data_IF_751954155280
#
_entry.id   IF_751954155280
#
_cell.length_a   1.000
_cell.length_b   1.000
_cell.length_c   1.000
_cell.angle_alpha   90.00
_cell.angle_beta   90.00
_cell.angle_gamma   90.00
#
_symmetry.space_group_name_H-M   'P 1'
#
loop_
_entity.id
_entity.type
_entity.pdbx_description
1 polymer ?
#
# COMPACT_ATOMS: atom_id res chain seq x y z
N UNK A 1 -2.37 10.83 -12.53
CA UNK A 1 -2.88 11.96 -12.33
C UNK A 1 -4.77 11.60 -13.15
N UNK A 2 -5.87 11.72 -12.18
CA UNK A 2 -6.92 11.70 -13.14
C UNK A 2 -8.28 12.65 -13.01
N UNK A 3 -8.71 13.10 -14.14
CA UNK A 3 -9.60 14.13 -14.01
C UNK A 3 -10.64 13.46 -14.55
N UNK A 4 -12.36 13.65 -13.90
CA UNK A 4 -13.35 13.62 -14.27
C UNK A 4 -14.10 14.89 -14.99
N UNK A 5 -14.51 15.35 -15.88
CA UNK A 5 -14.79 16.71 -16.48
C UNK A 5 -16.01 16.54 -17.48
N UNK A 6 -17.22 17.35 -17.35
CA UNK A 6 -17.90 17.33 -17.72
C UNK A 6 -17.95 18.68 -18.44
N UNK A 7 -18.57 18.35 -20.05
CA UNK A 7 -18.67 19.56 -21.24
C UNK A 7 -19.98 20.48 -20.67
N UNK A 8 -19.64 21.49 -20.76
CA UNK A 8 -20.78 22.95 -20.70
C UNK A 8 -20.94 23.33 -21.90
N UNK A 9 -20.50 23.20 -22.67
CA UNK A 9 -20.73 23.48 -24.47
C UNK A 9 -20.12 22.48 -25.30
N UNK A 10 -21.09 21.90 -26.22
CA UNK A 10 -20.36 21.21 -27.29
C UNK A 10 -19.53 22.10 -28.38
N UNK A 11 -18.92 21.44 -28.99
CA UNK A 11 -17.50 21.85 -29.76
C UNK A 11 -15.89 21.39 -29.23
N UNK A 12 -14.74 21.61 -30.30
CA UNK A 12 -13.64 20.87 -29.58
C UNK A 12 -13.31 21.72 -28.04
N UNK A 13 -12.60 20.88 -27.69
CA UNK A 13 -12.07 20.97 -26.05
C UNK A 13 -10.89 20.89 -26.08
N UNK A 14 -9.64 21.88 -25.47
CA UNK A 14 -8.16 21.51 -25.05
C UNK A 14 -8.07 20.48 -23.72
N UNK A 15 -7.44 19.65 -23.82
CA UNK A 15 -6.43 18.83 -22.75
C UNK A 15 -5.43 19.44 -22.33
N UNK A 16 -4.59 20.03 -21.58
CA UNK A 16 -3.56 20.22 -21.22
C UNK A 16 -3.27 19.53 -20.00
N UNK A 17 -1.89 19.13 -20.23
CA UNK A 17 -1.18 18.15 -19.15
C UNK A 17 0.79 18.21 -19.27
N UNK A 18 0.77 18.64 -17.77
CA UNK A 18 2.54 19.09 -17.73
C UNK A 18 3.11 18.20 -16.91
N UNK A 19 4.20 18.13 -16.20
CA UNK A 19 4.61 17.53 -15.04
C UNK A 19 5.75 18.92 -14.89
N UNK A 20 6.46 19.06 -13.80
CA UNK A 20 7.28 20.17 -12.89
C UNK A 20 8.11 19.06 -13.11
N UNK A 21 9.40 19.83 -12.63
CA UNK A 21 11.17 18.64 -12.54
C UNK A 21 11.31 17.87 -11.25
N UNK A 22 11.83 17.01 -11.14
CA UNK A 22 11.46 15.97 -10.53
C UNK A 22 13.53 15.20 -10.51
N UNK A 23 14.11 15.03 -9.00
CA UNK A 23 13.68 15.41 -8.02
C UNK A 23 13.35 17.47 -7.81
N UNK A 24 12.02 17.85 -6.84
CA UNK A 24 11.53 19.52 -7.20
C UNK A 24 12.79 20.31 -6.99
N UNK A 25 13.20 21.08 -7.62
CA UNK A 25 14.61 22.45 -7.46
C UNK A 25 13.23 23.58 -7.09
N UNK A 26 14.15 24.63 -6.69
CA UNK A 26 13.59 26.02 -6.92
C UNK A 26 12.73 26.48 -7.54
N UNK A 27 12.97 25.99 -8.81
CA UNK A 27 12.32 26.97 -9.67
C UNK A 27 11.18 26.44 -10.10
N UNK A 28 10.26 27.11 -10.21
CA UNK A 28 8.40 26.98 -10.35
C UNK A 28 8.98 27.10 -12.29
N UNK A 29 9.10 25.56 -12.74
CA UNK A 29 9.26 25.36 -14.45
C UNK A 29 8.29 24.40 -14.96
N UNK A 30 8.35 24.09 -15.78
CA UNK A 30 7.57 23.00 -16.47
C UNK A 30 8.56 22.05 -17.37
N UNK A 31 8.56 20.89 -16.96
CA UNK A 31 9.60 19.41 -16.95
C UNK A 31 9.51 18.71 -18.08
N UNK A 32 10.14 18.21 -19.26
CA UNK A 32 10.07 16.89 -19.81
C UNK A 32 11.73 16.86 -20.12
N UNK A 33 11.52 15.28 -19.84
CA UNK A 33 12.93 14.53 -20.44
C UNK A 33 12.56 13.71 -21.68
N UNK A 34 13.41 13.11 -22.60
CA UNK A 34 13.15 12.22 -23.53
C UNK A 34 12.34 10.85 -22.80
N UNK A 35 12.95 10.26 -21.70
CA UNK A 35 12.74 9.45 -20.42
C UNK A 35 10.84 9.90 -19.96
N UNK A 36 10.57 10.88 -20.17
CA UNK A 36 9.36 11.35 -19.59
C UNK A 36 7.77 10.74 -20.32
N UNK A 37 7.62 9.61 -20.49
CA UNK A 37 7.00 9.42 -20.98
C UNK A 37 5.93 9.08 -20.04
N UNK A 38 4.37 9.06 -20.97
CA UNK A 38 3.37 8.67 -20.46
C UNK A 38 1.98 7.87 -21.38
N UNK A 39 0.99 7.66 -20.61
CA UNK A 39 -0.32 7.03 -21.06
C UNK A 39 -1.16 7.96 -20.99
N UNK A 40 -1.80 8.51 -22.33
CA UNK A 40 -3.65 9.18 -21.94
C UNK A 40 -4.64 8.40 -22.56
N UNK A 41 -5.59 7.92 -21.17
CA UNK A 41 -6.67 7.58 -21.78
C UNK A 41 -7.94 8.61 -21.38
N UNK A 42 -8.38 8.37 -22.30
CA UNK A 42 -9.92 9.50 -22.45
C UNK A 42 -11.07 8.33 -22.68
N UNK A 43 -11.96 8.49 -22.31
CA UNK A 43 -13.12 7.55 -22.13
C UNK A 43 -14.62 8.19 -21.59
N UNK A 44 -15.26 8.17 -22.64
CA UNK A 44 -16.89 8.72 -22.19
C UNK A 44 -17.87 7.79 -21.74
N UNK A 45 -17.56 5.94 -21.29
CA UNK A 45 -18.09 5.58 -21.04
C UNK A 45 -18.11 5.26 -19.42
N UNK A 46 -18.94 4.21 -18.92
CA UNK A 46 -18.63 3.97 -17.27
C UNK A 46 -17.22 4.15 -16.92
N UNK A 47 -16.69 4.85 -15.68
CA UNK A 47 -15.79 4.85 -14.69
C UNK A 47 -15.80 4.16 -13.36
N UNK A 48 -16.26 3.04 -12.98
CA UNK A 48 -15.53 2.57 -11.20
C UNK A 48 -14.37 3.05 -10.96
N UNK A 49 -14.51 4.24 -9.66
CA UNK A 49 -13.49 4.75 -9.33
C UNK A 49 -13.37 4.04 -8.13
N UNK A 50 -14.14 3.52 -7.20
CA UNK A 50 -14.03 2.56 -6.33
C UNK A 50 -15.33 1.99 -5.69
N UNK A 51 -15.11 1.17 -4.60
CA UNK A 51 -16.23 0.47 -3.74
C UNK A 51 -16.94 0.98 -2.39
N UNK A 52 -17.93 0.92 -2.38
CA UNK A 52 -18.10 1.56 -0.89
C UNK A 52 -18.96 0.37 -0.26
N UNK A 53 -18.25 -0.21 1.24
CA UNK A 53 -17.05 0.33 2.02
C UNK A 53 -15.90 0.04 1.01
N UNK A 54 -14.51 0.90 1.40
CA UNK A 54 -13.47 0.34 0.67
C UNK A 54 -12.60 -1.24 1.24
N UNK A 55 -12.95 -1.20 2.31
CA UNK A 55 -12.84 -2.61 2.81
C UNK A 55 -13.84 -3.64 3.05
N UNK A 56 -13.13 -4.91 3.04
CA UNK A 56 -14.09 -6.18 3.28
C UNK A 56 -13.27 -7.04 3.89
N UNK A 57 -14.45 -7.91 4.85
CA UNK A 57 -13.71 -9.26 5.93
C UNK A 57 -13.16 -9.93 4.73
N UNK A 58 -12.47 -10.86 4.82
CA UNK A 58 -11.68 -11.93 4.35
C UNK A 58 -12.85 -13.51 5.06
N UNK A 59 -13.11 -14.29 4.27
CA UNK A 59 -14.22 -15.02 4.73
C UNK A 59 -15.50 -14.83 4.38
N UNK A 60 -16.13 -13.91 4.03
CA UNK A 60 -17.63 -13.67 4.37
C UNK A 60 -18.16 -12.79 2.70
N UNK A 61 -18.76 -12.47 2.66
CA UNK A 61 -19.84 -11.93 1.56
C UNK A 61 -20.18 -10.36 2.00
N UNK A 62 -19.77 -9.25 1.31
CA UNK A 62 -19.90 -8.22 1.09
C UNK A 62 -20.98 -7.77 0.05
N UNK A 63 -21.88 -6.69 0.33
CA UNK A 63 -22.29 -6.07 -0.50
C UNK A 63 -21.83 -4.70 -0.76
N UNK A 64 -21.23 -4.35 -1.38
CA UNK A 64 -19.99 -3.26 -2.50
C UNK A 64 -21.01 -2.47 -3.36
N UNK A 65 -21.02 -0.30 -2.66
CA UNK A 65 -21.58 0.02 -3.54
C UNK A 65 -20.78 0.39 -4.56
N UNK A 66 -20.53 0.56 -5.86
CA UNK A 66 -19.70 1.26 -6.93
C UNK A 66 -19.75 2.84 -7.06
N UNK A 67 -18.66 3.38 -6.79
CA UNK A 67 -18.61 4.72 -6.91
C UNK A 67 -18.00 5.16 -8.19
N UNK A 68 -18.27 6.24 -9.31
CA UNK A 68 -17.47 6.61 -10.33
C UNK A 68 -17.83 7.28 -11.33
N UNK A 69 -17.97 7.44 -12.51
CA UNK A 69 -18.69 8.54 -13.20
C UNK A 69 -19.28 7.82 -14.45
N UNK A 70 -20.29 8.01 -15.24
CA UNK A 70 -20.93 7.91 -16.32
C UNK A 70 -21.61 6.31 -15.60
N UNK A 71 -21.75 6.14 -14.34
CA UNK A 71 -22.21 4.55 -14.29
C UNK A 71 -23.83 4.71 -14.41
N UNK A 72 -24.28 3.84 -15.08
CA UNK A 72 -25.91 3.88 -15.84
C UNK A 72 -26.54 3.39 -13.94
N UNK A 73 -27.87 3.34 -14.53
CA UNK A 73 -28.75 2.51 -13.44
C UNK A 73 -28.17 0.86 -12.12
N UNK A 74 -28.22 0.37 -13.73
CA UNK A 74 -27.28 -0.91 -12.89
C UNK A 74 -26.04 -1.38 -12.49
N UNK A 75 -25.24 0.07 -12.99
CA UNK A 75 -24.02 -0.24 -12.68
C UNK A 75 -23.75 0.33 -11.21
N UNK A 76 -24.91 1.33 -10.81
CA UNK A 76 -24.72 1.83 -9.78
C UNK A 76 -24.91 1.29 -8.49
N UNK A 77 -25.68 -0.08 -8.74
CA UNK A 77 -26.74 -0.86 -7.62
C UNK A 77 -25.77 -1.62 -6.87
N UNK A 78 -25.58 -2.12 -6.06
CA UNK A 78 -24.38 -2.55 -4.95
C UNK A 78 -24.51 -4.14 -5.68
N UNK A 79 -23.03 -4.07 -5.56
CA UNK A 79 -23.14 -5.80 -6.17
C UNK A 79 -22.43 -6.57 -4.70
N UNK A 80 -22.85 -7.94 -4.78
CA UNK A 80 -22.37 -8.79 -3.71
C UNK A 80 -21.00 -9.13 -4.14
N UNK A 81 -19.99 -9.14 -3.24
CA UNK A 81 -18.76 -9.90 -3.24
C UNK A 81 -18.37 -10.78 -2.17
N UNK A 82 -17.66 -11.77 -2.81
CA UNK A 82 -17.43 -13.14 -2.60
C UNK A 82 -16.03 -13.03 -1.97
N UNK A 83 -15.98 -12.69 -0.85
CA UNK A 83 -14.16 -12.81 0.12
C UNK A 83 -13.86 -13.74 0.60
N UNK A 84 -15.10 -15.34 0.63
CA UNK A 84 -14.65 -16.38 0.89
C UNK A 84 -13.45 -16.84 0.57
N UNK A 85 -13.03 -16.46 -0.87
CA UNK A 85 -12.34 -17.03 -1.49
C UNK A 85 -10.39 -16.61 -1.90
N UNK A 86 -10.36 -15.08 -0.63
CA UNK A 86 -9.20 -14.64 -1.05
C UNK A 86 -8.51 -15.37 -0.14
N UNK A 87 -7.24 -16.02 -0.50
CA UNK A 87 -6.54 -16.59 0.56
C UNK A 87 -5.73 -15.86 1.82
N UNK A 88 -5.52 -15.91 2.56
CA UNK A 88 -4.81 -15.43 4.16
C UNK A 88 -3.74 -15.03 3.16
N UNK A 89 -3.58 -13.61 3.68
CA UNK A 89 -2.12 -12.51 3.95
C UNK A 89 -2.30 -11.69 2.15
N UNK A 90 -3.29 -11.79 1.42
CA UNK A 90 -3.84 -10.99 0.72
C UNK A 90 -4.66 -9.95 1.33
N UNK A 91 -3.55 -8.37 1.15
CA UNK A 91 -4.03 -7.22 1.60
C UNK A 91 -4.94 -6.50 0.58
N UNK A 92 -4.81 -6.89 -0.67
CA UNK A 92 -5.77 -6.28 -1.73
C UNK A 92 -6.56 -6.79 -2.64
N UNK A 93 -7.34 -6.47 -3.05
CA UNK A 93 -8.38 -7.46 -4.17
C UNK A 93 -8.51 -6.61 -5.03
N UNK A 94 -8.49 -6.75 -6.12
CA UNK A 94 -9.57 -6.48 -7.65
C UNK A 94 -10.57 -6.19 -7.45
N UNK A 95 -11.75 -4.80 -7.33
CA UNK A 95 -12.73 -5.26 -7.50
C UNK A 95 -13.62 -4.83 -8.91
N UNK A 96 -14.35 -5.48 -9.33
CA UNK A 96 -15.24 -5.58 -10.77
C UNK A 96 -16.67 -5.06 -11.23
N UNK A 97 -16.80 -4.44 -11.42
CA UNK A 97 -18.25 -4.17 -12.04
C UNK A 97 -18.39 -4.78 -13.70
N UNK A 98 -19.88 -5.13 -13.98
CA UNK A 98 -19.95 -5.97 -15.20
C UNK A 98 -18.05 -5.71 -15.88
N UNK A 99 -17.07 -6.57 -15.64
CA UNK A 99 -16.41 -6.64 -16.28
C UNK A 99 -15.29 -5.70 -16.29
N UNK A 100 -15.85 -4.59 -15.60
CA UNK A 100 -14.31 -3.26 -15.74
C UNK A 100 -13.96 -3.25 -14.17
N UNK A 101 -12.64 -3.51 -14.33
CA UNK A 101 -12.06 -3.03 -13.10
C UNK A 101 -12.22 -1.73 -12.45
N UNK A 102 -12.61 -1.70 -10.99
CA UNK A 102 -12.12 -0.38 -10.52
C UNK A 102 -10.83 0.56 -10.26
N UNK A 103 -10.68 1.39 -10.17
CA UNK A 103 -9.45 2.11 -10.20
C UNK A 103 -8.38 2.24 -8.76
N UNK A 104 -9.41 1.58 -7.92
CA UNK A 104 -8.72 1.57 -5.93
C UNK A 104 -9.56 0.25 -6.17
N UNK A 105 -8.46 -0.95 -5.71
CA UNK A 105 -8.52 -2.22 -5.47
C UNK A 105 -9.17 -1.89 -3.46
N UNK A 106 -9.86 -3.46 -3.32
CA UNK A 106 -10.52 -3.70 -1.81
C UNK A 106 -9.29 -3.72 -1.21
N UNK A 107 -9.71 -3.13 0.03
CA UNK A 107 -8.97 -3.56 0.71
C UNK A 107 -9.53 -4.61 1.66
N UNK A 108 -8.32 -5.90 2.22
CA UNK A 108 -8.93 -7.24 2.69
C UNK A 108 -8.47 -7.14 3.67
N UNK A 109 -9.39 -6.98 5.08
CA UNK A 109 -9.57 -7.18 6.64
C UNK A 109 -9.63 -8.12 6.91
N UNK A 110 -9.08 -8.45 7.94
CA UNK A 110 -9.22 -10.28 8.93
C UNK A 110 -10.43 -9.91 10.08
N UNK A 111 -10.69 -8.88 10.22
CA UNK A 111 -12.25 -8.31 10.95
C UNK A 111 -13.24 -7.78 10.13
N UNK A 112 -14.61 -7.29 11.35
CA UNK A 112 -15.18 -6.47 10.71
C UNK A 112 -15.33 -5.42 9.82
N UNK A 113 -15.60 -4.90 8.69
CA UNK A 113 -15.56 -3.76 7.79
C UNK A 113 -16.80 -3.28 7.50
N UNK A 114 -17.44 -1.72 7.62
CA UNK A 114 -18.17 -0.91 7.48
C UNK A 114 -17.93 0.17 7.19
N UNK A 115 -19.03 0.69 6.80
CA UNK A 115 -19.11 2.45 6.65
C UNK A 115 -18.59 2.95 8.34
N UNK A 116 -18.59 4.46 8.22
CA UNK A 116 -18.45 5.35 9.49
C UNK A 116 -20.34 5.53 9.48
N UNK A 117 -21.00 6.23 10.35
CA UNK A 117 -22.08 6.64 10.84
C UNK A 117 -22.35 7.99 11.43
N UNK A 118 -22.38 8.83 11.08
CA UNK A 118 -22.27 10.35 11.22
C UNK A 118 -23.58 10.49 11.66
N UNK A 119 -23.79 11.48 13.06
CA UNK A 119 -22.32 12.48 12.93
C UNK A 119 -21.50 11.43 14.61
N UNK A 120 -20.15 11.72 13.91
CA UNK A 120 -19.07 10.68 15.29
C UNK A 120 -17.84 11.75 15.03
N UNK A 121 -18.39 13.36 15.61
CA UNK A 121 -16.99 14.21 15.73
C UNK A 121 -16.86 13.99 17.43
N UNK A 122 -18.16 14.01 17.75
CA UNK A 122 -17.90 14.17 19.53
C UNK A 122 -17.00 13.04 20.27
N UNK A 123 -17.01 12.93 21.09
CA UNK A 123 -16.22 11.78 21.93
C UNK A 123 -17.37 10.86 22.55
N UNK A 124 -18.52 11.22 22.77
CA UNK A 124 -19.80 10.71 23.52
C UNK A 124 -20.31 9.90 22.18
N UNK A 125 -20.11 9.90 20.76
CA UNK A 125 -20.54 9.87 19.38
C UNK A 125 -19.22 8.97 19.03
N UNK A 126 -18.39 8.40 19.27
CA UNK A 126 -17.42 8.25 19.22
C UNK A 126 -18.12 6.39 18.86
N UNK A 127 -17.95 5.84 17.64
CA UNK A 127 -18.37 4.58 17.16
C UNK A 127 -17.83 3.19 18.03
N UNK A 128 -17.85 2.15 18.17
CA UNK A 128 -17.56 1.53 18.73
C UNK A 128 -17.24 0.73 17.54
N UNK A 129 -15.84 -0.04 17.45
CA UNK A 129 -15.21 -0.97 16.73
C UNK A 129 -14.40 -2.15 16.99
N UNK A 130 -14.48 -3.22 16.69
CA UNK A 130 -13.52 -4.28 17.11
C UNK A 130 -12.25 -4.30 16.81
N UNK A 131 -11.35 -5.07 17.18
CA UNK A 131 -10.07 -5.19 17.11
C UNK A 131 -9.59 -6.69 16.92
N UNK A 132 -8.98 -7.37 15.68
CA UNK A 132 -8.88 -6.78 14.22
C UNK A 132 -10.17 -5.82 13.60
N UNK A 133 -10.67 -4.88 12.93
CA UNK A 133 -11.53 -3.96 12.21
C UNK A 133 -11.10 -3.05 11.45
N UNK A 134 -11.74 -2.56 10.85
CA UNK A 134 -11.99 -1.61 9.63
C UNK A 134 -13.08 -0.80 9.65
N UNK A 135 -12.83 0.71 9.27
CA UNK A 135 -14.15 1.48 9.05
C UNK A 135 -13.61 2.21 7.59
N UNK A 136 -14.67 2.38 6.85
CA UNK A 136 -14.17 3.52 5.67
C UNK A 136 -14.70 4.65 6.00
N UNK A 137 -14.47 5.87 6.16
CA UNK A 137 -15.20 7.11 6.79
C UNK A 137 -14.72 7.94 5.36
N UNK A 138 -15.37 9.46 5.52
CA UNK A 138 -15.10 10.32 4.31
C UNK A 138 -15.32 11.56 5.08
N UNK A 139 -14.39 12.35 5.09
CA UNK A 139 -13.74 13.74 6.02
C UNK A 139 -14.93 14.47 5.07
N UNK A 140 -16.44 14.63 5.18
CA UNK A 140 -17.11 15.53 4.35
C UNK A 140 -17.55 17.03 4.43
N UNK A 141 -16.77 17.60 5.61
CA UNK A 141 -16.75 19.05 5.40
C UNK A 141 -15.75 19.63 6.25
N UNK A 142 -15.18 20.94 6.50
CA UNK A 142 -14.24 21.04 6.63
C UNK A 142 -14.24 21.45 8.54
N UNK A 143 -12.93 20.89 9.09
CA UNK A 143 -12.95 20.62 10.93
C UNK A 143 -13.39 19.49 10.66
N UNK A 144 -13.73 18.31 10.23
CA UNK A 144 -14.34 17.12 10.29
C UNK A 144 -13.38 16.36 11.08
N UNK A 145 -14.17 15.68 11.97
CA UNK A 145 -12.81 14.84 13.08
C UNK A 145 -14.19 13.23 13.31
N UNK A 146 -13.08 12.52 12.38
CA UNK A 146 -13.97 11.07 12.87
C UNK A 146 -13.63 10.53 14.02
N UNK A 147 -14.76 10.15 15.11
CA UNK A 147 -14.19 9.67 16.05
C UNK A 147 -14.68 7.79 16.19
N UNK A 148 -13.97 6.60 16.79
CA UNK A 148 -13.96 5.53 17.29
C UNK A 148 -13.70 5.53 18.16
N UNK A 149 -14.19 4.61 18.69
CA UNK A 149 -13.86 3.45 20.06
C UNK A 149 -13.54 2.18 20.36
N UNK A 150 -11.83 1.53 20.95
CA UNK A 150 -11.83 0.36 20.95
C UNK A 150 -11.90 0.10 21.99
N UNK A 151 -12.16 -1.26 22.56
CA UNK A 151 -11.58 -2.08 24.03
C UNK A 151 -10.51 -2.53 24.31
N UNK A 152 -9.33 -2.22 24.74
CA UNK A 152 -8.18 -2.90 24.85
C UNK A 152 -7.72 -3.27 26.27
N UNK A 153 -6.78 -4.44 26.47
CA UNK A 153 -6.60 -4.28 27.53
C UNK A 153 -4.84 -4.01 27.57
N UNK A 154 -4.67 -3.73 29.39
CA UNK A 154 -3.41 -3.20 29.52
C UNK A 154 -2.52 -3.79 29.20
N UNK A 155 -1.19 -3.43 28.86
CA UNK A 155 -0.07 -4.03 27.95
C UNK A 155 -0.53 -3.99 26.07
N UNK A 156 -1.60 -4.34 26.07
CA UNK A 156 -2.07 -4.71 24.63
C UNK A 156 -1.59 -3.50 23.61
N UNK A 157 -1.11 -4.30 22.67
CA UNK A 157 -0.30 -3.36 21.75
C UNK A 157 -1.37 -3.54 20.09
N UNK A 158 -1.64 -2.15 19.92
CA UNK A 158 -2.33 -2.05 18.69
C UNK A 158 -1.36 -1.63 17.63
N UNK A 159 -1.81 -1.38 16.10
CA UNK A 159 -1.46 -1.42 14.95
C UNK A 159 -2.51 -0.32 14.64
N UNK A 160 -2.61 1.24 14.57
CA UNK A 160 -3.78 1.98 14.10
C UNK A 160 -3.06 2.38 12.51
N UNK A 161 -3.80 2.40 11.35
CA UNK A 161 -3.03 2.50 10.25
C UNK A 161 -4.48 3.92 9.41
N UNK A 162 -4.46 4.66 8.49
CA UNK A 162 -5.53 5.56 7.77
C UNK A 162 -4.37 5.09 6.78
N UNK A 163 -5.60 4.79 5.51
CA UNK A 163 -5.02 4.64 3.99
C UNK A 163 -5.75 5.59 3.28
N UNK A 164 -5.49 6.96 2.90
CA UNK A 164 -6.20 7.64 1.76
C UNK A 164 -5.52 7.66 0.31
N UNK A 165 -4.16 8.52 0.83
CA UNK A 165 -3.36 9.07 -0.38
C UNK A 165 -2.72 7.34 -1.31
N UNK A 166 -2.40 6.59 -0.61
CA UNK A 166 -2.07 5.10 -1.04
C UNK A 166 -3.28 4.49 -2.00
N UNK A 167 -4.50 5.07 -1.85
CA UNK A 167 -5.60 4.60 -2.38
C UNK A 167 -6.11 5.88 -3.48
N UNK A 168 -5.44 6.36 -3.98
CA UNK A 168 -5.62 8.21 -4.91
C UNK A 168 -6.74 9.20 -4.71
N UNK A 169 -7.27 9.21 -3.21
CA UNK A 169 -7.92 10.15 -2.16
C UNK A 169 -6.77 11.39 -1.94
N UNK A 170 -7.51 12.59 -1.98
CA UNK A 170 -6.95 13.67 -1.70
C UNK A 170 -6.85 13.92 -0.42
N UNK A 171 -7.21 12.88 0.96
CA UNK A 171 -6.76 13.51 2.02
C UNK A 171 -5.47 13.07 2.62
N UNK A 172 -4.81 14.69 3.60
CA UNK A 172 -3.92 14.58 3.90
C UNK A 172 -3.47 14.29 5.08
N UNK A 173 -4.22 13.28 6.09
CA UNK A 173 -4.76 13.19 7.02
C UNK A 173 -3.37 13.01 8.51
N UNK A 174 -4.46 12.57 9.52
CA UNK A 174 -4.15 12.23 11.00
C UNK A 174 -4.71 11.30 11.60
N UNK A 175 -3.49 10.71 12.22
CA UNK A 175 -4.48 9.62 13.28
C UNK A 175 -4.31 9.73 14.49
N UNK A 176 -5.15 9.40 15.55
CA UNK A 176 -5.07 9.68 16.94
C UNK A 176 -5.21 8.51 17.83
N UNK A 177 -4.44 8.34 19.06
CA UNK A 177 -5.23 7.65 20.18
C UNK A 177 -5.46 8.76 21.09
N UNK A 178 -6.89 8.46 22.00
CA UNK A 178 -7.37 9.33 22.88
C UNK A 178 -7.78 8.55 23.90
N UNK A 179 -7.68 9.06 25.05
CA UNK A 179 -8.48 8.77 26.37
C UNK A 179 -9.89 8.96 26.28
N UNK A 180 -10.76 8.20 27.40
CA UNK A 180 -12.10 8.32 27.64
C UNK A 180 -12.75 9.90 27.59
N UNK A 181 -11.71 11.00 28.15
CA UNK A 181 -12.24 12.29 27.69
C UNK A 181 -11.39 12.94 26.48
N UNK A 182 -10.89 12.33 25.28
CA UNK A 182 -10.54 12.74 24.15
C UNK A 182 -9.25 13.66 24.25
N UNK A 183 -8.31 13.56 25.10
CA UNK A 183 -7.22 13.64 25.68
C UNK A 183 -6.07 13.22 24.70
N UNK A 184 -5.24 13.58 23.51
CA UNK A 184 -4.48 12.75 22.70
C UNK A 184 -3.35 11.82 23.44
N UNK A 185 -3.06 10.51 23.61
CA UNK A 185 -2.27 9.78 24.22
C UNK A 185 -1.10 9.85 22.78
N UNK A 186 -1.23 9.60 22.04
CA UNK A 186 -0.21 9.16 20.73
C UNK A 186 -0.71 9.84 19.21
N UNK A 187 -0.06 10.37 18.53
CA UNK A 187 -0.30 10.52 17.39
C UNK A 187 0.86 10.52 16.50
N UNK A 188 0.06 10.33 14.93
CA UNK A 188 0.56 10.22 13.96
C UNK A 188 0.07 11.21 12.42
N UNK A 189 1.03 11.58 11.56
CA UNK A 189 0.06 12.25 10.37
C UNK A 189 0.64 11.60 9.16
N UNK A 190 2.42 11.09 9.07
CA UNK A 190 3.11 10.64 8.31
C UNK A 190 3.78 9.24 9.07
N UNK A 191 3.71 8.14 8.35
CA UNK A 191 4.51 6.99 8.30
C UNK A 191 5.50 6.14 7.30
N UNK A 192 4.72 6.04 6.28
CA UNK A 192 5.00 5.56 4.60
C UNK A 192 4.87 6.22 3.65
N UNK A 193 4.91 7.83 3.55
CA UNK A 193 4.36 8.61 2.68
C UNK A 193 3.64 9.67 3.29
N UNK A 194 2.41 10.06 2.81
CA UNK A 194 1.08 10.70 3.82
C UNK A 194 0.00 10.15 4.34
N UNK A 195 0.24 9.02 4.64
CA UNK A 195 -1.16 8.44 5.28
C UNK A 195 -0.47 7.68 6.43
N UNK A 196 -1.23 7.96 7.51
CA UNK A 196 -0.64 7.94 9.23
C UNK A 196 -0.64 6.50 9.28
N UNK A 197 0.62 6.07 10.56
CA UNK A 197 0.07 4.80 11.02
C UNK A 197 0.94 4.88 12.07
N UNK A 198 0.12 4.37 13.19
CA UNK A 198 0.99 4.71 14.35
C UNK A 198 0.87 3.13 15.34
N UNK A 199 2.09 2.58 15.98
CA UNK A 199 1.39 1.77 17.16
C UNK A 199 1.80 2.27 18.41
N UNK A 200 0.51 1.63 18.91
CA UNK A 200 0.48 2.15 20.04
C UNK A 200 0.35 1.16 21.60
N UNK A 201 0.61 1.15 22.64
CA UNK A 201 0.30 0.49 23.91
C UNK A 201 -0.20 0.53 24.87
N UNK A 202 -1.45 -0.18 25.48
CA UNK A 202 -2.81 0.90 26.56
C UNK A 202 -1.86 0.48 27.52
N UNK A 203 -1.83 1.60 28.25
CA UNK A 203 -1.20 1.60 29.77
C UNK A 203 -2.13 1.10 31.03
N UNK A 204 -3.82 0.95 30.48
CA UNK A 204 -4.24 0.08 31.47
C UNK A 204 -5.61 -0.26 30.28
N UNK A 205 -6.05 -1.35 31.09
CA UNK A 205 -7.68 -2.21 30.53
C UNK A 205 -8.52 -0.31 30.79
N UNK A 206 -9.37 -0.62 29.17
CA UNK A 206 -10.18 0.41 28.94
C UNK A 206 -10.74 0.34 27.86
N UNK A 207 -11.72 1.76 27.08
CA UNK A 207 -12.43 2.22 26.16
C UNK A 207 -11.42 3.49 25.88
N UNK A 208 -10.76 3.12 24.66
CA UNK A 208 -9.93 4.04 23.91
C UNK A 208 -10.32 4.98 22.55
N UNK A 209 -10.10 6.13 22.26
CA UNK A 209 -10.95 6.62 21.07
C UNK A 209 -9.77 6.61 20.45
N UNK A 210 -10.30 6.03 18.38
CA UNK A 210 -9.08 6.65 17.83
C UNK A 210 -9.95 7.66 16.62
N UNK A 211 -9.13 8.31 16.91
CA UNK A 211 -9.84 9.83 16.08
C UNK A 211 -8.94 10.30 14.51
N UNK A 212 -9.86 10.69 13.32
CA UNK A 212 -8.91 10.90 11.92
C UNK A 212 -9.51 12.03 11.62
N UNK A 213 -8.76 12.51 11.32
CA UNK A 213 -8.76 14.04 10.19
C UNK A 213 -8.15 14.28 9.37
N UNK A 214 -8.46 15.80 9.02
CA UNK A 214 -7.12 16.37 8.08
C UNK A 214 -6.30 17.22 8.26
N UNK A 215 -5.08 17.22 8.14
CA UNK A 215 -3.95 18.13 8.67
C UNK A 215 -4.14 19.64 8.40
N UNK A 216 -5.23 19.75 7.16
CA UNK A 216 -5.08 20.83 6.55
C UNK A 216 -6.68 21.25 7.21
N UNK A 217 -7.29 20.77 7.99
CA UNK A 217 -8.51 21.14 8.05
C UNK A 217 -9.26 20.82 6.68
N UNK A 218 -9.36 20.24 5.70
CA UNK A 218 -10.22 20.20 4.73
C UNK A 218 -11.43 18.74 4.64
N UNK A 219 -12.34 19.29 4.58
CA UNK A 219 -13.30 18.12 4.17
C UNK A 219 -13.92 18.22 2.52
N UNK A 220 -14.57 17.37 2.47
CA UNK A 220 -14.85 17.28 1.27
C UNK A 220 -15.15 15.60 0.74
N UNK A 221 -16.14 15.92 -0.89
CA UNK A 221 -16.59 14.44 -1.66
C UNK A 221 -15.37 13.35 -1.85
N UNK A 222 -13.99 14.10 -1.79
CA UNK A 222 -12.77 13.11 -2.48
C UNK A 222 -11.79 13.21 -0.94
N UNK A 223 -12.42 12.98 0.23
CA UNK A 223 -11.68 12.66 1.50
C UNK A 223 -11.78 11.64 1.90
N UNK A 224 -12.31 10.60 0.81
CA UNK A 224 -12.26 9.13 1.66
C UNK A 224 -11.11 8.55 2.01
N UNK A 225 -11.17 7.56 3.64
CA UNK A 225 -10.51 6.96 4.05
C UNK A 225 -10.88 5.69 4.20
N UNK A 226 -9.74 4.69 4.61
CA UNK A 226 -10.16 3.55 5.26
C UNK A 226 -8.99 3.10 6.21
N UNK A 227 -9.96 3.26 8.02
CA UNK A 227 -9.02 3.20 9.07
C UNK A 227 -8.98 1.30 9.29
N UNK A 228 -7.95 0.68 9.47
CA UNK A 228 -7.51 -0.45 10.42
C UNK A 228 -7.07 -0.23 11.94
N UNK A 229 -7.90 -1.03 12.16
CA UNK A 229 -7.05 -1.40 13.87
C UNK A 229 -6.66 -2.52 14.13
N UNK A 230 -5.75 -3.09 14.60
CA UNK A 230 -5.47 -4.39 14.20
C UNK A 230 -4.17 -5.09 15.99
N UNK A 231 -3.99 -6.36 15.97
CA UNK A 231 -2.86 -6.34 17.00
C UNK A 231 -1.94 -6.56 16.21
N UNK A 232 -0.76 -6.20 16.21
CA UNK A 232 0.63 -6.30 15.73
C UNK A 232 0.77 -8.02 15.27
N UNK A 233 0.73 -8.52 14.18
CA UNK A 233 1.79 -9.78 13.88
C UNK A 233 2.89 -9.68 13.31
N UNK A 234 3.62 -10.83 13.62
CA UNK A 234 4.64 -11.38 13.59
C UNK A 234 4.59 -11.88 12.02
N UNK A 235 5.67 -10.64 11.40
CA UNK A 235 5.27 -10.87 9.63
C UNK A 235 7.06 -10.36 9.66
N UNK A 236 6.87 -10.55 7.75
CA UNK A 236 7.99 -10.16 7.66
C UNK A 236 7.96 -9.02 6.32
N UNK A 237 8.58 -8.41 5.72
CA UNK A 237 8.95 -7.42 4.71
C UNK A 237 10.51 -7.27 3.68
N UNK A 238 10.29 -8.61 3.31
CA UNK A 238 11.73 -8.65 2.00
C UNK A 238 12.15 -8.14 0.98
N UNK A 239 13.20 -6.91 1.07
CA UNK A 239 13.49 -6.39 0.51
C UNK A 239 15.39 -6.48 -0.54
N UNK A 240 15.03 -5.76 -1.28
CA UNK A 240 16.25 -5.87 -1.94
C UNK A 240 16.50 -4.61 -2.78
N UNK A 241 17.89 -3.86 -2.98
CA UNK A 241 18.48 -2.64 -3.26
C UNK A 241 18.23 -2.69 -4.49
N UNK A 242 18.58 -3.48 -5.79
CA UNK A 242 18.43 -3.58 -6.63
C UNK A 242 17.55 -4.39 -7.51
N UNK A 243 17.12 -3.73 -8.28
CA UNK A 243 16.05 -4.88 -9.55
C UNK A 243 16.65 -5.24 -10.78
N UNK A 244 18.24 -4.84 -11.09
CA UNK A 244 18.43 -5.41 -12.48
C UNK A 244 19.87 -6.12 -11.75
N UNK A 245 20.12 -7.37 -12.11
CA UNK A 245 21.26 -8.14 -11.95
C UNK A 245 22.01 -8.65 -13.14
N UNK A 246 23.52 -8.37 -13.35
CA UNK A 246 24.05 -8.71 -14.59
C UNK A 246 25.00 -10.18 -14.12
N UNK A 247 25.20 -11.29 -15.07
CA UNK A 247 25.95 -12.07 -14.86
C UNK A 247 26.57 -12.79 -15.92
N UNK A 248 27.89 -12.69 -15.81
CA UNK A 248 28.83 -13.24 -17.14
C UNK A 248 28.88 -14.89 -17.32
N UNK A 249 28.98 -15.41 -18.05
CA UNK A 249 29.19 -17.03 -18.15
C UNK A 249 30.16 -17.82 -17.32
N UNK A 250 30.08 -18.91 -16.67
CA UNK A 250 31.13 -19.31 -15.52
C UNK A 250 31.61 -18.07 -14.28
N UNK A 251 30.85 -17.53 -14.06
CA UNK A 251 30.84 -16.02 -12.92
C UNK A 251 29.49 -16.41 -12.18
N UNK A 252 29.79 -15.83 -10.26
CA UNK A 252 28.95 -15.86 -10.15
C UNK A 252 28.30 -14.03 -9.73
N UNK A 253 26.94 -13.78 -9.26
CA UNK A 253 26.32 -12.62 -8.94
C UNK A 253 25.69 -13.32 -7.44
N UNK A 254 25.80 -12.52 -6.31
CA UNK A 254 25.34 -12.50 -4.85
C UNK A 254 24.34 -10.98 -4.59
N UNK A 255 22.93 -12.00 -4.66
CA UNK A 255 21.74 -11.11 -4.05
C UNK A 255 21.53 -11.28 -2.98
N UNK A 256 21.26 -10.03 -2.53
CA UNK A 256 21.39 -9.72 -1.00
C UNK A 256 20.16 -9.38 -0.30
N UNK A 257 19.51 -10.42 0.48
CA UNK A 257 18.36 -10.08 0.56
C UNK A 257 17.36 -9.66 2.07
N UNK A 258 17.19 -8.27 2.46
CA UNK A 258 16.93 -7.81 3.75
C UNK A 258 16.01 -8.14 4.06
N UNK A 259 15.61 -10.05 5.77
CA UNK A 259 13.88 -9.96 5.41
C UNK A 259 12.97 -9.04 5.89
N UNK A 260 13.50 -7.75 6.86
CA UNK A 260 12.54 -7.18 7.23
C UNK A 260 11.79 -7.50 8.20
N UNK A 261 11.99 -8.31 8.96
CA UNK A 261 11.26 -8.94 10.22
C UNK A 261 10.52 -7.82 11.31
N UNK A 262 9.41 -8.05 11.24
CA UNK A 262 8.46 -7.20 11.88
C UNK A 262 8.16 -7.36 13.01
N UNK A 263 7.21 -7.32 14.40
CA UNK A 263 6.41 -7.22 15.60
C UNK A 263 7.26 -8.77 16.09
N UNK A 264 8.28 -8.35 16.46
CA UNK A 264 8.58 -9.88 16.83
C UNK A 264 8.72 -11.43 15.86
N UNK A 265 8.86 -11.42 14.77
CA UNK A 265 9.00 -11.93 13.79
C UNK A 265 10.38 -13.06 13.87
N UNK A 266 10.36 -14.01 14.76
CA UNK A 266 11.76 -15.05 14.63
C UNK A 266 11.78 -16.69 14.30
N UNK A 267 10.58 -16.93 13.05
CA UNK A 267 10.06 -17.79 12.58
C UNK A 267 11.85 -18.40 11.43
N UNK A 268 12.16 -19.23 11.18
CA UNK A 268 13.14 -19.50 10.09
C UNK A 268 12.49 -19.32 8.76
N UNK A 269 13.56 -19.16 8.18
CA UNK A 269 12.85 -18.34 6.37
C UNK A 269 13.80 -19.30 5.40
N UNK A 270 13.30 -20.10 4.25
CA UNK A 270 13.76 -20.44 3.11
C UNK A 270 13.92 -19.16 2.18
N UNK A 271 15.20 -19.15 1.42
CA UNK A 271 14.63 -17.89 0.01
C UNK A 271 15.45 -18.80 -0.54
N UNK A 272 14.67 -18.38 -2.06
CA UNK A 272 15.08 -18.94 -3.10
C UNK A 272 14.58 -17.90 -4.18
N UNK A 273 14.88 -18.27 -5.84
CA UNK A 273 14.99 -17.51 -6.78
C UNK A 273 13.86 -18.88 -7.62
N UNK A 274 13.08 -18.17 -8.76
CA UNK A 274 11.98 -18.45 -9.28
C UNK A 274 12.49 -17.64 -10.81
N UNK A 275 12.20 -18.57 -12.39
CA UNK A 275 12.76 -18.12 -12.99
C UNK A 275 14.12 -17.96 -14.18
N UNK A 276 14.86 -18.60 -13.39
CA UNK A 276 16.22 -18.69 -13.43
C UNK A 276 16.60 -18.97 -14.98
N UNK A 277 17.06 -18.63 -16.39
CA UNK A 277 17.10 -19.34 -16.82
C UNK A 277 17.98 -20.48 -17.42
N UNK A 278 18.19 -21.21 -18.18
CA UNK A 278 18.81 -22.33 -18.66
C UNK A 278 20.09 -22.22 -18.82
N UNK A 279 20.88 -22.72 -17.51
CA UNK A 279 22.21 -23.00 -16.96
C UNK A 279 22.74 -21.79 -15.97
N UNK A 280 21.81 -21.43 -15.33
CA UNK A 280 21.99 -21.02 -14.31
C UNK A 280 21.11 -21.46 -13.15
N UNK A 281 22.06 -21.39 -12.19
CA UNK A 281 21.54 -21.98 -10.94
C UNK A 281 21.79 -20.95 -9.19
N UNK A 282 20.98 -21.25 -9.15
CA UNK A 282 20.93 -20.48 -7.25
C UNK A 282 20.33 -21.79 -6.40
N UNK A 283 21.09 -21.82 -4.98
CA UNK A 283 20.49 -23.04 -4.37
C UNK A 283 19.66 -21.77 -3.05
N UNK A 284 18.63 -22.65 -2.83
CA UNK A 284 18.10 -21.68 -1.47
C UNK A 284 18.69 -21.80 -0.44
N UNK A 285 18.68 -20.54 0.56
CA UNK A 285 19.17 -20.33 1.13
C UNK A 285 18.26 -20.43 2.52
N UNK A 286 18.56 -20.70 4.15
CA UNK A 286 17.69 -20.72 5.03
C UNK A 286 18.33 -19.52 5.88
N UNK A 287 17.31 -18.97 6.51
CA UNK A 287 17.74 -18.00 7.47
C UNK A 287 17.47 -18.08 8.70
N UNK A 288 18.20 -18.25 10.25
CA UNK A 288 17.63 -18.14 11.42
C UNK A 288 16.59 -16.79 11.90
N UNK A 289 16.48 -17.60 12.67
CA UNK A 289 15.29 -16.24 13.58
C UNK A 289 15.48 -15.11 13.86
N UNK A 290 17.10 -14.73 13.95
CA UNK A 290 17.47 -13.76 14.60
C UNK A 290 18.48 -12.90 13.21
N UNK A 291 18.75 -13.60 11.96
CA UNK A 291 19.16 -12.92 10.87
C UNK A 291 18.37 -11.95 10.26
N UNK A 292 18.82 -10.83 9.89
CA UNK A 292 18.65 -9.69 9.47
C UNK A 292 18.76 -9.68 8.10
N UNK A 293 19.60 -10.42 6.87
CA UNK A 293 19.48 -10.44 5.51
C UNK A 293 20.31 -11.74 5.05
N UNK A 294 20.01 -12.17 3.86
CA UNK A 294 20.33 -13.81 3.70
C UNK A 294 21.40 -13.36 1.99
N UNK A 295 22.14 -13.82 1.73
CA UNK A 295 22.73 -13.23 0.55
C UNK A 295 22.34 -15.02 -0.37
N UNK A 296 21.87 -14.96 -1.75
CA UNK A 296 21.49 -16.00 -2.72
C UNK A 296 22.76 -15.87 -3.38
N UNK A 297 23.18 -16.95 -3.58
CA UNK A 297 24.41 -17.14 -4.68
C UNK A 297 23.96 -17.37 -6.09
N UNK A 298 23.69 -16.32 -7.13
CA UNK A 298 23.64 -17.16 -8.28
C UNK A 298 24.30 -17.39 -9.62
N UNK A 299 24.85 -18.24 -9.49
CA UNK A 299 25.96 -19.02 -10.68
C UNK A 299 25.48 -19.21 -12.10
N UNK A 300 26.47 -18.54 -12.69
CA UNK A 300 26.21 -19.37 -14.25
C UNK A 300 27.15 -19.95 -14.76
N UNK A 301 26.50 -21.16 -15.29
CA UNK A 301 27.42 -22.13 -15.78
C UNK A 301 28.32 -21.37 -17.13
N UNK A 302 29.58 -22.21 -17.19
CA UNK A 302 30.24 -21.52 -18.58
C UNK A 302 30.28 -21.60 -20.01
N UNK A 303 28.88 -22.39 -20.14
CA UNK A 303 28.20 -22.52 -21.45
C UNK A 303 27.11 -21.84 -21.48
N UNK A 304 26.58 -20.96 -20.22
CA UNK A 304 25.07 -20.59 -20.25
C UNK A 304 25.20 -19.70 -20.98
N UNK A 305 23.95 -19.62 -22.20
CA UNK A 305 23.44 -18.77 -22.90
C UNK A 305 23.08 -17.19 -22.89
N UNK A 306 23.59 -16.21 -23.34
CA UNK A 306 23.12 -15.07 -23.50
C UNK A 306 21.30 -15.13 -23.09
N UNK A 307 20.77 -14.13 -22.06
CA UNK A 307 19.45 -14.33 -21.98
C UNK A 307 19.05 -12.99 -21.01
N UNK A 308 18.00 -12.33 -20.93
CA UNK A 308 17.12 -11.59 -20.14
C UNK A 308 15.97 -11.95 -19.65
N UNK A 309 15.60 -12.10 -18.47
CA UNK A 309 14.58 -12.70 -17.95
C UNK A 309 14.15 -12.07 -17.00
N UNK A 310 12.78 -11.64 -16.60
CA UNK A 310 12.55 -11.80 -15.10
C UNK A 310 13.05 -12.92 -14.31
N UNK A 311 13.34 -12.55 -12.95
CA UNK A 311 12.94 -13.44 -11.40
C UNK A 311 12.39 -13.14 -10.24
N UNK A 312 11.79 -13.94 -9.89
CA UNK A 312 11.30 -13.43 -8.74
C UNK A 312 12.51 -14.30 -7.39
N UNK A 313 12.50 -13.79 -6.54
CA UNK A 313 13.00 -14.03 -5.07
C UNK A 313 12.00 -14.49 -4.01
N UNK A 314 11.73 -15.18 -3.70
CA UNK A 314 10.73 -15.77 -3.04
C UNK A 314 11.54 -15.96 -1.51
N UNK A 315 10.38 -15.40 -0.22
CA UNK A 315 10.74 -15.81 1.22
C UNK A 315 9.62 -16.71 1.86
N UNK A 316 10.21 -18.27 2.49
CA UNK A 316 8.79 -19.01 2.41
C UNK A 316 9.36 -19.03 3.97
N UNK A 317 8.45 -18.78 5.04
CA UNK A 317 7.99 -19.24 6.41
C UNK A 317 7.99 -20.11 6.78
N UNK A 318 9.25 -21.04 7.49
CA UNK A 318 9.34 -22.38 7.96
C UNK A 318 7.66 -22.61 9.09
N UNK A 319 6.89 -22.07 9.26
CA UNK A 319 5.70 -21.92 10.74
C UNK A 319 4.64 -21.90 10.35
N UNK A 320 4.30 -21.38 9.43
CA UNK A 320 3.10 -20.94 8.44
C UNK A 320 3.00 -21.71 7.17
N UNK A 321 4.28 -21.24 6.41
CA UNK A 321 4.32 -22.02 5.30
C UNK A 321 4.05 -20.44 4.23
N UNK A 322 3.65 -19.67 4.75
CA UNK A 322 3.71 -18.33 4.16
C UNK A 322 4.72 -18.24 2.97
N UNK A 323 4.33 -17.38 2.09
CA UNK A 323 5.70 -17.00 0.87
C UNK A 323 5.18 -15.64 0.55
N UNK A 324 6.22 -15.07 0.96
CA UNK A 324 6.42 -13.46 0.19
C UNK A 324 7.55 -13.04 -0.78
N UNK A 325 7.14 -12.53 -1.51
CA UNK A 325 7.90 -11.86 -2.62
C UNK A 325 8.61 -11.35 -2.72
N UNK A 326 10.10 -10.78 -2.62
CA UNK A 326 10.93 -9.89 -2.33
C UNK A 326 10.59 -8.92 -3.07
N UNK A 327 10.74 -7.73 -2.68
CA UNK A 327 10.53 -6.56 -3.71
C UNK A 327 11.66 -5.45 -3.66
N UNK A 328 11.81 -4.47 -4.70
CA UNK A 328 12.75 -3.63 -4.66
C UNK A 328 11.38 -1.98 -4.39
N UNK A 329 11.84 -1.64 -3.36
CA UNK A 329 11.43 -0.22 -2.92
C UNK A 329 11.31 1.01 -3.87
N UNK A 330 11.12 1.58 -4.64
CA UNK A 330 11.30 2.67 -5.48
C UNK A 330 11.30 3.95 -4.36
N UNK A 331 12.39 4.25 -3.52
CA UNK A 331 12.28 5.15 -2.72
C UNK A 331 12.43 6.54 -3.38
N UNK A 332 11.80 7.94 -3.02
CA UNK A 332 12.58 9.14 -3.46
C UNK A 332 13.43 9.58 -2.73
N UNK A 333 14.75 10.09 -3.36
CA UNK A 333 15.75 10.86 -2.51
C UNK A 333 14.96 11.95 -2.49
N UNK A 334 15.12 12.00 -0.55
CA UNK A 334 14.89 13.49 -0.36
C UNK A 334 15.89 14.68 -0.31
N UNK A 335 16.32 14.57 -1.83
CA UNK A 335 17.29 15.61 -1.99
C UNK A 335 16.36 17.22 -2.76
N UNK A 336 16.14 18.22 -1.52
CA UNK A 336 15.72 19.06 -1.54
C UNK A 336 16.64 20.42 -1.70
N UNK A 337 17.20 20.61 -2.53
CA UNK A 337 17.58 22.62 -2.41
C UNK A 337 16.47 23.15 -1.94
N UNK A 338 17.38 23.17 -0.57
CA UNK A 338 16.70 24.15 0.88
C UNK A 338 15.55 23.66 1.77
N UNK A 339 15.38 22.60 1.49
CA UNK A 339 14.84 21.75 2.69
C UNK A 339 15.59 20.97 3.44
N UNK A 340 15.52 20.92 4.90
CA UNK A 340 16.14 20.49 5.87
C UNK A 340 16.51 19.60 5.97
N UNK A 341 17.85 18.99 6.39
CA UNK A 341 18.05 17.47 6.70
C UNK A 341 16.65 16.81 7.18
N UNK A 342 16.00 16.04 6.85
CA UNK A 342 15.70 15.40 7.71
C UNK A 342 14.06 14.73 6.93
N UNK A 343 14.43 15.01 5.64
CA UNK A 343 13.02 14.59 4.74
C UNK A 343 13.03 13.16 4.81
N UNK A 344 11.58 12.58 4.97
CA UNK A 344 12.08 11.05 5.14
C UNK A 344 11.94 10.65 3.72
N UNK A 345 12.43 9.57 3.23
CA UNK A 345 12.47 8.98 2.46
C UNK A 345 10.91 8.35 2.70
N UNK A 346 10.07 8.46 0.80
CA UNK A 346 9.17 7.83 0.81
C UNK A 346 9.14 7.03 -0.36
N UNK A 347 9.08 5.84 -0.07
CA UNK A 347 8.57 4.52 -0.77
C UNK A 347 7.11 5.73 -1.78
N UNK A 348 7.64 5.66 -3.30
CA UNK A 348 7.05 5.73 -4.19
C UNK A 348 6.37 4.19 -4.98
N UNK A 349 6.87 3.65 -5.52
CA UNK A 349 6.51 2.30 -5.91
C UNK A 349 7.15 1.01 -5.21
N UNK A 350 6.82 -0.38 -5.56
CA UNK A 350 7.51 -1.19 -5.47
C UNK A 350 7.25 -2.32 -6.38
N UNK A 351 8.66 -2.62 -6.78
CA UNK A 351 9.05 -3.87 -8.10
C UNK A 351 9.33 -4.83 -7.25
N UNK A 352 8.34 -6.17 -7.68
CA UNK A 352 8.66 -7.84 -7.24
C UNK A 352 9.05 -8.42 -8.63
N UNK A 353 9.24 -8.01 -9.79
CA UNK A 353 9.80 -8.81 -11.10
C UNK A 353 11.04 -7.94 -10.83
N UNK A 354 11.85 -8.49 -10.44
CA UNK A 354 13.79 -8.41 -10.37
C UNK A 354 14.15 -8.82 -12.26
N UNK A 355 15.10 -8.14 -12.77
CA UNK A 355 15.77 -8.77 -13.61
C UNK A 355 16.68 -9.06 -13.48
N UNK A 356 17.54 -10.16 -14.23
CA UNK A 356 18.58 -11.31 -14.53
C UNK A 356 19.10 -11.10 -15.94
N UNK A 357 20.55 -10.59 -16.32
CA UNK A 357 20.42 -10.27 -17.33
C UNK A 357 21.89 -11.18 -17.84
N UNK A 358 22.02 -12.91 -18.10
CA UNK A 358 23.18 -13.09 -18.39
C UNK A 358 23.87 -12.80 -20.00
N UNK A 359 24.62 -12.17 -19.82
CA UNK A 359 25.84 -11.42 -20.49
C UNK A 359 26.31 -12.54 -21.96
N UNK A 360 26.69 -11.73 -22.81
CA UNK A 360 27.55 -12.59 -24.13
C UNK A 360 29.07 -12.84 -23.26
N UNK A 361 29.86 -14.40 -23.70
CA UNK A 361 30.96 -13.86 -23.22
C UNK A 361 32.10 -13.17 -24.09
N UNK A 362 32.48 -12.53 -23.23
CA UNK A 362 33.54 -11.44 -23.88
C UNK A 362 34.76 -12.33 -24.23
N UNK A 363 34.69 -12.00 -25.83
CA UNK A 363 35.96 -12.46 -26.97
C UNK A 363 37.02 -12.52 -26.04
#
# INVERSE_FOLDING_TARGET
PLLAWTATTGGPHVLQFFTFPYPADSDIRLSGKPHSVYRLHVHAGPVVRHALPLGVQRGTTASLRPVGWNLGAASNAPVAFDATKIPPGVAKFPFHVQGRPALVDLIVGDGPEAMETEPNDDVAKAEPMDVPGGRTGNLDREGDIDRFQVKVRKDEKLVVAVQSAALGFALDGWVRVEDANGKELARNDDATGSDPRLEWTAPADGTYGIAVGSLLQLGGHDRWYHLSVARPVPSMRPTVTDNAFTLAPGKTNDIVVALGRVHGHDAPLSVSIEGLPNGVTALPVEAAGKDASVTLRVVAATNAAPASVPIRVQVKDAKDGRVTTVRMDLVSAGENNGVPQGFRRVVRDSIEDLWLTVTAPTK
#
